data_IF_933999337001
#
_entry.id   IF_933999337001
#
_cell.length_a   1.000
_cell.length_b   1.000
_cell.length_c   1.000
_cell.angle_alpha   90.00
_cell.angle_beta   90.00
_cell.angle_gamma   90.00
#
_symmetry.space_group_name_H-M   'P 1'
#
loop_
_entity.id
_entity.type
_entity.pdbx_description
1 polymer ?
#
# COMPACT_ATOMS: atom_id res chain seq x y z
N UNK A 1 17.75 -6.55 -5.77
CA UNK A 1 15.97 -5.77 -5.83
C UNK A 1 16.37 -4.36 -5.14
N UNK A 2 15.91 -3.24 -6.29
CA UNK A 2 15.91 -2.31 -5.43
C UNK A 2 14.38 -1.59 -4.48
N UNK A 3 14.13 -1.63 -3.58
CA UNK A 3 13.00 -1.62 -2.52
C UNK A 3 12.90 -0.24 -2.75
N UNK A 4 12.02 0.18 -3.48
CA UNK A 4 11.17 1.67 -3.75
C UNK A 4 10.36 2.00 -2.80
N UNK A 5 9.87 1.02 -1.46
CA UNK A 5 9.22 1.32 -0.61
C UNK A 5 10.11 0.53 0.50
N UNK A 6 10.33 1.62 1.91
CA UNK A 6 10.72 1.15 3.05
C UNK A 6 9.25 -0.04 3.50
N UNK A 7 9.48 -0.28 4.90
CA UNK A 7 8.44 -1.07 6.19
C UNK A 7 7.43 0.12 6.84
N UNK A 8 8.37 1.27 6.75
CA UNK A 8 7.46 2.08 7.67
C UNK A 8 6.96 3.10 6.85
N UNK A 9 7.64 3.49 5.33
CA UNK A 9 6.47 4.04 4.31
C UNK A 9 5.41 3.15 3.86
N UNK A 10 5.27 1.82 3.39
CA UNK A 10 4.58 1.21 3.48
C UNK A 10 3.24 1.28 4.44
N UNK A 11 3.60 1.36 6.06
CA UNK A 11 2.53 1.22 6.78
C UNK A 11 2.12 2.82 6.54
N UNK A 12 2.75 3.62 6.64
CA UNK A 12 2.54 4.87 7.02
C UNK A 12 1.68 5.21 5.69
N UNK A 13 1.77 5.14 4.19
CA UNK A 13 0.34 5.22 3.43
C UNK A 13 -0.94 4.61 3.62
N UNK A 14 -0.76 3.32 3.95
CA UNK A 14 -1.73 2.80 4.65
C UNK A 14 -2.89 3.10 5.44
N UNK A 15 -1.59 3.86 6.62
CA UNK A 15 -2.72 4.66 7.67
C UNK A 15 -3.15 5.41 7.41
N UNK A 16 -2.73 5.94 6.75
CA UNK A 16 -3.26 7.64 6.21
C UNK A 16 -4.43 7.74 5.03
N UNK A 17 -4.40 6.53 4.11
CA UNK A 17 -5.61 6.13 3.62
C UNK A 17 -6.74 5.80 4.53
N UNK A 18 -6.32 4.81 5.60
CA UNK A 18 -7.58 4.39 6.08
C UNK A 18 -8.04 5.52 7.14
N UNK A 19 -7.65 6.57 7.81
CA UNK A 19 -7.20 7.63 8.69
C UNK A 19 -8.56 8.43 7.42
N UNK A 20 -8.26 8.49 5.94
CA UNK A 20 -8.97 9.39 5.60
C UNK A 20 -10.49 9.02 5.12
N UNK A 21 -10.50 7.53 5.27
CA UNK A 21 -11.52 6.46 5.10
C UNK A 21 -12.58 6.80 6.58
N UNK A 22 -11.91 7.00 7.44
CA UNK A 22 -12.23 7.06 9.07
C UNK A 22 -12.57 5.50 9.36
N UNK A 23 -11.35 5.22 9.11
CA UNK A 23 -11.53 3.30 9.45
C UNK A 23 -10.52 3.09 10.86
N UNK A 24 -10.62 2.08 11.24
CA UNK A 24 -9.25 1.64 12.19
C UNK A 24 -8.12 1.54 11.94
N UNK A 25 -6.92 2.06 12.55
CA UNK A 25 -5.70 2.28 12.07
C UNK A 25 -5.04 1.25 13.20
N UNK A 26 -5.36 0.86 14.49
CA UNK A 26 -4.68 0.25 15.41
C UNK A 26 -4.39 -1.14 14.95
N UNK A 27 -2.98 -1.63 15.45
CA UNK A 27 -2.22 -2.21 14.97
C UNK A 27 -2.03 -2.90 13.50
N UNK A 28 -2.55 -2.28 12.51
CA UNK A 28 -1.96 -1.67 11.51
C UNK A 28 -0.50 -2.04 10.79
N UNK A 29 0.12 -3.35 10.74
CA UNK A 29 1.67 -3.71 10.51
C UNK A 29 2.15 -4.29 8.83
N UNK A 30 2.93 -4.58 8.95
CA UNK A 30 3.25 -5.73 7.40
C UNK A 30 3.04 -6.74 6.94
N UNK A 31 2.42 -7.48 8.35
CA UNK A 31 2.12 -8.83 8.08
C UNK A 31 0.38 -8.69 7.81
N UNK A 32 -0.18 -7.59 8.39
CA UNK A 32 -1.85 -7.38 8.25
C UNK A 32 -2.34 -7.56 6.99
N UNK A 33 -3.27 -8.16 6.49
CA UNK A 33 -4.02 -8.85 5.57
C UNK A 33 -4.83 -7.41 5.07
N UNK A 34 -4.71 -6.91 3.50
CA UNK A 34 -5.39 -5.31 3.18
C UNK A 34 -6.90 -5.78 3.67
N UNK A 35 -7.42 -7.18 3.38
CA UNK A 35 -9.19 -7.46 3.51
C UNK A 35 -9.46 -7.62 5.44
N UNK A 36 -8.34 -7.50 6.14
CA UNK A 36 -9.07 -7.90 7.19
C UNK A 36 -8.68 -6.34 8.11
N UNK A 37 -7.71 -4.87 7.38
CA UNK A 37 -7.85 -4.39 7.52
C UNK A 37 -9.08 -2.60 6.41
N UNK A 38 -9.84 -3.86 6.01
CA UNK A 38 -10.92 -3.07 5.52
C UNK A 38 -10.75 -2.63 4.05
N UNK A 39 -9.16 -2.53 3.10
CA UNK A 39 -8.90 -2.15 2.30
C UNK A 39 -10.15 -3.12 0.63
N UNK A 40 -10.50 -2.56 0.15
CA UNK A 40 -11.34 -3.14 -0.89
C UNK A 40 -10.65 -2.68 -2.23
N UNK A 41 -11.28 -3.15 -3.26
CA UNK A 41 -10.74 -3.01 -4.60
C UNK A 41 -10.67 -1.36 -5.56
N UNK A 42 -11.26 -0.51 -4.75
CA UNK A 42 -11.63 0.74 -5.36
C UNK A 42 -10.54 1.58 -4.09
N UNK A 43 -10.52 0.83 -3.08
CA UNK A 43 -9.05 1.52 -2.15
C UNK A 43 -8.16 1.33 -2.44
N UNK A 44 -7.75 -0.14 -3.30
CA UNK A 44 -6.56 -0.11 -3.81
C UNK A 44 -5.99 0.92 -5.23
N UNK A 45 -7.00 1.16 -5.62
CA UNK A 45 -6.49 1.99 -6.62
C UNK A 45 -6.11 3.05 -6.19
N UNK A 46 -6.95 3.73 -5.36
CA UNK A 46 -6.20 5.12 -4.22
C UNK A 46 -5.00 4.96 -3.62
N UNK A 47 -4.46 3.75 -3.11
CA UNK A 47 -3.59 3.53 -2.41
C UNK A 47 -2.38 3.18 -3.80
N UNK A 48 -1.89 2.83 -4.89
CA UNK A 48 -1.51 2.70 -5.96
C UNK A 48 -1.24 3.58 -6.30
N UNK A 49 -2.23 4.70 -6.97
CA UNK A 49 -2.28 6.40 -6.89
C UNK A 49 -1.21 7.17 -5.99
N UNK A 50 -1.48 6.68 -4.89
CA UNK A 50 -0.65 7.11 -3.15
C UNK A 50 0.92 7.00 -3.34
N UNK A 51 1.08 5.75 -3.43
CA UNK A 51 2.89 5.10 -3.89
C UNK A 51 2.83 5.61 -4.89
N UNK A 52 2.57 6.16 -5.99
CA UNK A 52 2.94 6.76 -7.34
C UNK A 52 3.27 8.01 -6.31
N UNK A 53 2.35 8.90 -6.37
CA UNK A 53 2.92 10.34 -5.89
C UNK A 53 4.35 9.93 -4.74
N UNK A 54 4.10 9.35 -3.43
CA UNK A 54 5.24 9.22 -2.65
C UNK A 54 6.55 9.14 -3.26
N UNK A 55 6.45 8.05 -4.29
CA UNK A 55 7.45 7.46 -5.20
C UNK A 55 8.48 8.62 -6.34
N UNK A 56 7.63 9.30 -6.98
CA UNK A 56 7.50 10.33 -7.74
C UNK A 56 7.98 9.57 -9.23
N UNK A 57 6.81 8.60 -9.11
CA UNK A 57 7.15 7.45 -10.34
C UNK A 57 6.14 7.03 -10.34
N UNK A 58 6.28 6.25 -11.34
CA UNK A 58 4.91 5.45 -11.79
C UNK A 58 5.25 3.99 -11.70
N UNK A 59 4.47 3.23 -11.22
CA UNK A 59 4.85 1.85 -10.66
C UNK A 59 4.14 0.90 -11.98
N UNK A 60 4.93 -0.31 -11.98
CA UNK A 60 4.63 -1.48 -12.91
C UNK A 60 3.39 -2.53 -12.61
N UNK A 61 2.12 -1.76 -12.98
CA UNK A 61 0.64 -2.72 -12.39
C UNK A 61 0.71 -4.04 -12.66
N UNK A 62 1.88 -4.73 -13.23
CA UNK A 62 1.88 -6.17 -13.10
C UNK A 62 2.17 -6.62 -11.78
N UNK A 63 3.32 -5.65 -11.23
CA UNK A 63 3.59 -5.93 -10.12
C UNK A 63 2.59 -5.46 -8.67
N UNK A 64 1.07 -5.34 -8.89
CA UNK A 64 0.46 -4.84 -8.05
C UNK A 64 -0.44 -6.23 -8.08
N UNK A 65 -0.22 -7.00 -8.94
CA UNK A 65 -1.69 -7.94 -9.44
C UNK A 65 -2.11 -9.36 -8.45
N UNK A 66 -1.00 -8.92 -6.72
CA UNK A 66 -0.81 -9.92 -6.28
C UNK A 66 -0.43 -9.66 -5.10
N UNK A 67 -1.18 -8.61 -4.83
CA UNK A 67 -1.04 -7.80 -2.95
C UNK A 67 -2.08 -8.31 -1.96
N UNK A 68 -1.66 -8.46 -1.01
CA UNK A 68 -2.49 -9.70 -0.27
C UNK A 68 -1.94 -8.98 1.26
N UNK A 69 -1.02 -8.53 1.27
CA UNK A 69 -0.37 -8.22 2.95
C UNK A 69 -0.15 -6.26 2.80
N UNK A 70 0.03 -5.48 3.52
CA UNK A 70 0.87 -4.35 3.36
C UNK A 70 2.22 -4.28 3.37
N UNK A 71 2.96 -5.18 3.50
CA UNK A 71 4.44 -5.87 3.13
C UNK A 71 4.73 -5.92 2.15
N UNK A 72 3.34 -6.70 1.18
CA UNK A 72 3.78 -6.89 -0.34
C UNK A 72 3.98 -5.71 -0.85
N UNK A 73 3.23 -4.72 -0.48
CA UNK A 73 3.47 -3.19 -1.34
C UNK A 73 5.26 -2.76 -1.25
N UNK A 74 6.38 -3.29 -0.42
CA UNK A 74 7.53 -3.22 -0.67
C UNK A 74 8.06 -3.61 -1.88
N UNK A 75 7.31 -5.00 -2.43
CA UNK A 75 7.34 -5.53 -3.65
C UNK A 75 6.83 -5.01 -5.42
N UNK A 76 6.48 -3.20 -4.96
CA UNK A 76 6.20 -3.19 -6.08
C UNK A 76 7.75 -2.09 -6.66
N UNK A 77 7.84 -2.15 -8.17
CA UNK A 77 8.44 -1.93 -9.04
C UNK A 77 8.05 -0.32 -9.18
N UNK A 78 9.52 -0.09 -9.93
CA UNK A 78 8.72 1.33 -10.74
C UNK A 78 8.95 1.04 -12.37
N UNK A 79 8.04 1.41 -12.97
CA UNK A 79 7.85 1.39 -14.56
C UNK A 79 8.89 1.96 -15.38
#
# INVERSE_FOLDING_TARGET
MATVFTQDQVVDVVVELLVEKNRDTDGVTVDSAFADIGLDSVDYAELFMALEDSAGARLDPDSASRLIRVGDLMSLRPL
#
